data_IF_367454092238
#
_entry.id   IF_367454092238
#
_cell.length_a   1.000
_cell.length_b   1.000
_cell.length_c   1.000
_cell.angle_alpha   90.00
_cell.angle_beta   90.00
_cell.angle_gamma   90.00
#
_symmetry.space_group_name_H-M   'P 1'
#
loop_
_entity.id
_entity.type
_entity.pdbx_description
1 polymer ?
#
# COMPACT_ATOMS: atom_id res chain seq x y z
N UNK A 1 -3.66 10.27 0.13
CA UNK A 1 -3.73 8.06 0.22
C UNK A 1 -2.26 7.90 0.13
N UNK A 2 -2.05 6.69 0.23
CA UNK A 2 -1.29 5.88 -0.06
C UNK A 2 -1.23 4.38 0.08
N UNK A 3 -0.92 3.76 -0.92
CA UNK A 3 -0.96 1.91 -1.45
C UNK A 3 0.44 1.53 -1.19
N UNK A 4 0.72 0.44 -0.37
CA UNK A 4 1.79 -0.52 -0.47
C UNK A 4 1.25 -2.04 -1.34
N UNK A 5 1.75 -2.60 -2.53
CA UNK A 5 1.31 -3.22 -3.29
C UNK A 5 2.12 -4.37 -3.63
N UNK A 6 1.80 -5.43 -3.44
CA UNK A 6 2.51 -6.47 -4.22
C UNK A 6 2.29 -6.58 -5.21
N UNK A 7 2.64 -6.62 -6.43
CA UNK A 7 2.70 -6.41 -7.95
C UNK A 7 2.33 -8.04 -8.35
N UNK A 8 2.83 -9.06 -7.78
CA UNK A 8 2.34 -10.50 -7.57
C UNK A 8 1.05 -10.85 -7.56
N UNK A 9 0.16 -10.05 -6.63
CA UNK A 9 -1.02 -10.34 -6.28
C UNK A 9 -1.94 -9.26 -7.13
N UNK A 10 -1.62 -8.02 -7.02
CA UNK A 10 -2.27 -6.88 -7.96
C UNK A 10 -1.35 -6.22 -9.09
N UNK A 11 -2.09 -5.86 -9.96
CA UNK A 11 -0.76 -4.80 -11.00
C UNK A 11 -1.52 -3.57 -11.88
N UNK A 12 -2.76 -3.65 -11.56
CA UNK A 12 -3.83 -2.69 -12.25
C UNK A 12 -4.20 -1.03 -11.34
N UNK A 13 -2.97 -0.70 -11.52
CA UNK A 13 -2.66 0.52 -10.42
C UNK A 13 -3.81 1.88 -11.23
N UNK A 14 -4.06 1.71 -12.29
CA UNK A 14 -4.99 2.66 -12.79
C UNK A 14 -6.27 2.42 -11.80
N UNK A 15 -6.77 1.78 -11.37
CA UNK A 15 -7.93 1.26 -10.67
C UNK A 15 -7.23 1.79 -9.34
N UNK A 16 -6.41 1.69 -8.28
CA UNK A 16 -6.28 2.59 -7.26
C UNK A 16 -6.42 3.98 -7.37
N UNK A 17 -5.59 4.79 -8.58
CA UNK A 17 -5.70 5.94 -8.87
C UNK A 17 -7.45 6.33 -9.12
N UNK A 18 -7.98 5.26 -9.59
CA UNK A 18 -9.56 5.81 -9.99
C UNK A 18 -10.16 5.81 -8.30
N UNK A 19 -10.18 4.68 -7.45
CA UNK A 19 -10.29 4.51 -6.34
C UNK A 19 -10.07 6.16 -5.44
N UNK A 20 -8.82 6.19 -5.73
CA UNK A 20 -8.54 7.79 -4.89
C UNK A 20 -9.55 9.07 -5.83
N UNK A 21 -9.68 8.76 -6.75
CA UNK A 21 -10.21 9.82 -7.51
C UNK A 21 -11.80 9.98 -7.19
N UNK A 22 -12.44 8.86 -6.60
CA UNK A 22 -14.14 8.44 -6.53
C UNK A 22 -14.03 9.23 -4.70
N UNK A 23 -12.75 9.18 -4.21
CA UNK A 23 -12.94 9.90 -2.61
C UNK A 23 -12.55 11.52 -2.98
N UNK A 24 -12.33 11.79 -4.22
CA UNK A 24 -12.31 13.43 -4.22
C UNK A 24 -10.65 13.68 -4.32
N UNK A 25 -9.64 13.11 -4.66
CA UNK A 25 -8.17 12.87 -4.66
C UNK A 25 -7.82 13.25 -6.12
N UNK A 26 -7.23 14.12 -6.16
CA UNK A 26 -5.91 14.49 -7.27
C UNK A 26 -5.50 13.24 -7.62
N UNK A 27 -5.05 12.68 -8.74
CA UNK A 27 -3.90 11.27 -9.09
C UNK A 27 -3.10 11.60 -8.41
N UNK A 28 -2.62 12.97 -8.15
CA UNK A 28 -0.87 13.19 -7.85
C UNK A 28 -0.87 12.90 -6.68
N UNK A 29 -2.07 13.11 -5.75
CA UNK A 29 -2.19 12.62 -4.02
C UNK A 29 -2.02 11.12 -3.74
N UNK A 30 -2.54 10.55 -5.13
CA UNK A 30 -2.25 9.15 -4.93
C UNK A 30 -1.02 8.57 -4.92
N UNK A 31 -0.48 7.69 -3.68
CA UNK A 31 0.92 7.62 -3.75
C UNK A 31 0.78 5.71 -3.98
N UNK A 32 1.54 5.24 -4.65
CA UNK A 32 1.45 4.00 -5.06
C UNK A 32 2.86 3.51 -5.10
N UNK A 33 3.31 2.28 -3.94
CA UNK A 33 4.52 2.11 -3.88
C UNK A 33 4.47 0.41 -4.27
N UNK A 34 5.40 -0.38 -5.04
CA UNK A 34 4.94 -1.98 -4.89
C UNK A 34 6.54 -2.73 -4.63
N UNK A 35 5.98 -3.88 -4.40
CA UNK A 35 6.82 -4.88 -4.23
C UNK A 35 7.24 -5.71 -5.15
N UNK A 36 8.40 -6.30 -6.05
CA UNK A 36 8.47 -7.29 -7.25
C UNK A 36 9.20 -7.91 -6.90
N UNK A 37 9.06 -9.20 -7.06
CA UNK A 37 9.88 -10.40 -6.33
C UNK A 37 11.56 -9.84 -7.05
N UNK A 38 10.87 -10.04 -8.66
CA UNK A 38 12.32 -10.18 -9.35
C UNK A 38 11.63 -9.07 -10.38
N UNK A 39 13.07 -7.97 -11.16
CA UNK A 39 12.90 -6.90 -11.43
C UNK A 39 12.43 -7.22 -13.16
N UNK A 40 11.60 -7.11 -13.92
CA UNK A 40 11.98 -8.04 -15.41
C UNK A 40 12.41 -7.07 -16.34
N UNK A 41 13.49 -7.57 -17.33
CA UNK A 41 14.42 -6.95 -17.99
C UNK A 41 13.73 -5.81 -19.39
N UNK A 42 12.88 -5.92 -19.05
CA UNK A 42 11.99 -4.77 -19.97
C UNK A 42 11.92 -3.50 -19.19
N UNK A 43 12.24 -2.57 -19.44
CA UNK A 43 12.18 -0.87 -18.82
C UNK A 43 10.57 -1.00 -18.16
N UNK A 44 10.83 -0.93 -17.00
CA UNK A 44 9.63 -1.18 -16.48
C UNK A 44 9.86 0.37 -16.26
N UNK A 45 8.83 1.13 -16.71
CA UNK A 45 8.42 2.58 -16.38
C UNK A 45 7.97 3.29 -15.02
N UNK A 46 7.81 2.29 -14.29
CA UNK A 46 7.41 1.99 -12.83
C UNK A 46 8.73 2.55 -12.11
N UNK A 47 8.87 3.84 -11.48
CA UNK A 47 10.10 4.11 -10.20
C UNK A 47 10.16 3.62 -9.14
N UNK A 48 8.14 3.51 -8.59
CA UNK A 48 8.58 3.49 -7.20
C UNK A 48 8.35 1.73 -7.24
N UNK A 49 9.18 1.54 -7.40
CA UNK A 49 9.38 -0.55 -7.60
C UNK A 49 10.49 -0.70 -6.25
N UNK A 50 10.18 -1.39 -5.39
CA UNK A 50 11.20 -2.32 -4.31
C UNK A 50 11.01 -3.62 -4.57
N UNK A 51 12.62 -4.26 -4.38
CA UNK A 51 12.87 -5.72 -4.06
C UNK A 51 13.22 -6.31 -3.28
N UNK A 52 13.03 -7.59 -2.88
CA UNK A 52 13.78 -8.44 -1.03
C UNK A 52 15.19 -7.46 -1.20
N UNK A 53 16.03 -7.05 -2.24
CA UNK A 53 17.52 -6.96 -2.21
C UNK A 53 17.60 -5.69 -1.66
N UNK A 54 16.80 -4.42 -2.07
CA UNK A 54 16.97 -3.06 -1.28
C UNK A 54 16.50 -3.30 0.30
N UNK A 55 16.41 -4.22 1.06
CA UNK A 55 16.08 -4.23 2.80
C UNK A 55 17.69 -5.36 2.96
N UNK A 56 18.53 -4.85 3.92
CA UNK A 56 19.01 -5.68 4.89
C UNK A 56 18.81 -6.57 5.86
N UNK A 57 19.55 -7.14 5.96
CA UNK A 57 19.13 -8.20 7.62
C UNK A 57 18.29 -7.67 8.46
N UNK A 58 18.98 -6.46 8.78
CA UNK A 58 18.16 -5.78 9.96
C UNK A 58 16.67 -4.96 9.59
N UNK A 59 16.30 -5.42 8.66
CA UNK A 59 15.11 -4.42 8.08
C UNK A 59 15.57 -3.23 7.54
N UNK A 60 16.51 -2.31 7.37
CA UNK A 60 16.82 -1.31 7.07
C UNK A 60 16.33 -1.64 5.42
N UNK A 61 15.63 -0.01 4.94
CA UNK A 61 15.37 0.00 3.08
C UNK A 61 16.32 0.98 2.68
N UNK A 62 17.09 0.43 1.50
CA UNK A 62 18.01 1.16 1.03
C UNK A 62 17.98 1.70 0.05
N UNK A 63 16.67 1.88 -0.81
CA UNK A 63 16.46 2.11 -1.35
C UNK A 63 15.82 3.70 -1.46
N UNK A 64 16.33 4.20 -2.10
CA UNK A 64 16.48 6.15 -2.40
C UNK A 64 14.52 6.46 -2.57
N UNK A 65 14.07 5.68 -3.29
CA UNK A 65 13.00 5.84 -3.87
C UNK A 65 11.68 5.66 -2.63
N UNK A 66 12.12 4.33 -2.15
CA UNK A 66 10.92 3.75 -0.87
C UNK A 66 11.56 5.00 -0.04
N UNK A 67 12.40 5.47 0.50
CA UNK A 67 12.86 6.50 1.48
C UNK A 67 11.74 7.45 1.08
N UNK A 68 12.01 8.22 0.08
CA UNK A 68 11.52 9.22 -0.13
C UNK A 68 9.87 8.84 -0.04
N UNK A 69 9.46 7.80 -0.53
CA UNK A 69 7.77 7.42 0.26
C UNK A 69 7.52 7.45 1.43
N UNK A 70 8.23 6.66 2.33
CA UNK A 70 8.48 6.69 3.34
C UNK A 70 8.33 8.16 4.33
N UNK A 71 8.95 9.00 3.83
CA UNK A 71 8.59 10.29 4.32
C UNK A 71 7.96 11.14 4.36
N UNK A 72 6.62 10.70 2.97
CA UNK A 72 5.41 11.33 2.79
C UNK A 72 4.82 11.28 3.72
N UNK A 73 4.14 12.37 4.02
CA UNK A 73 2.75 11.97 5.38
C UNK A 73 1.52 11.76 4.74
N UNK A 74 1.41 10.50 5.22
CA UNK A 74 -0.07 10.17 4.51
C UNK A 74 -0.96 10.10 5.57
N UNK A 75 -2.73 10.52 5.15
CA UNK A 75 -3.89 10.37 6.36
C UNK A 75 -3.95 8.98 6.54
N UNK A 76 -3.96 8.27 5.20
CA UNK A 76 -4.59 6.67 5.35
C UNK A 76 -3.15 6.19 4.34
N UNK A 77 -2.93 4.92 4.58
CA UNK A 77 -2.05 4.06 3.90
C UNK A 77 -2.46 2.56 3.45
N UNK A 78 -3.00 1.71 2.66
CA UNK A 78 -3.44 0.79 2.40
C UNK A 78 -2.51 -0.54 2.31
N UNK A 79 -2.03 -1.49 2.72
CA UNK A 79 -1.29 -2.85 1.92
C UNK A 79 -1.92 -3.34 1.61
N UNK A 80 -2.27 -3.79 0.41
CA UNK A 80 -2.66 -4.05 -0.82
C UNK A 80 -1.85 -5.92 -1.22
N UNK A 81 -2.16 -6.74 -0.32
CA UNK A 81 -1.68 -7.73 -0.25
C UNK A 81 -2.57 -8.72 0.94
N UNK A 82 -2.72 -10.18 0.61
CA UNK A 82 -3.75 -11.20 0.98
C UNK A 82 -2.79 -11.24 2.25
N UNK A 83 -2.54 -11.74 3.45
CA UNK A 83 -1.75 -12.18 4.90
C UNK A 83 -0.76 -11.32 5.43
N UNK A 84 0.13 -11.97 5.54
CA UNK A 84 1.53 -11.58 5.64
C UNK A 84 2.34 -11.04 4.48
N UNK A 85 3.23 -10.02 4.62
CA UNK A 85 3.88 -9.81 3.55
C UNK A 85 5.51 -9.06 4.31
N UNK A 86 6.31 -9.58 4.59
CA UNK A 86 7.18 -9.19 5.07
C UNK A 86 7.83 -7.87 4.87
N UNK A 87 8.46 -7.99 3.69
CA UNK A 87 9.20 -6.59 3.09
C UNK A 87 7.62 -5.06 3.14
N UNK A 88 6.69 -5.36 2.45
CA UNK A 88 5.61 -4.50 2.49
C UNK A 88 5.03 -4.06 3.73
N UNK A 89 4.93 -4.98 4.60
CA UNK A 89 4.98 -5.06 6.54
C UNK A 89 6.21 -3.99 7.09
N UNK A 90 6.99 -4.18 6.23
CA UNK A 90 8.52 -3.27 6.62
C UNK A 90 8.08 -1.90 6.56
N UNK A 91 7.41 -2.13 5.43
CA UNK A 91 7.63 -0.77 4.66
C UNK A 91 6.15 0.28 5.24
N UNK A 92 5.33 -0.31 5.82
CA UNK A 92 3.94 -0.27 6.73
C UNK A 92 4.65 0.53 7.96
N UNK A 93 5.09 -0.47 8.79
CA UNK A 93 5.69 0.54 10.13
C UNK A 93 6.57 1.34 9.80
N UNK A 94 7.42 1.46 8.70
CA UNK A 94 8.34 2.68 8.54
C UNK A 94 7.82 4.08 8.39
N UNK A 95 6.08 3.87 7.47
CA UNK A 95 5.69 5.00 7.18
C UNK A 95 4.95 5.95 8.17
N UNK A 96 5.36 7.42 7.51
CA UNK A 96 4.62 8.16 8.23
C UNK A 96 2.89 8.60 8.03
N UNK A 97 2.23 7.14 7.65
CA UNK A 97 1.22 7.19 8.23
C UNK A 97 0.30 7.21 9.19
N UNK A 98 -1.08 8.30 9.00
CA UNK A 98 -2.07 8.64 10.49
C UNK A 98 -2.86 7.15 10.60
N UNK A 99 -2.97 6.49 9.88
CA UNK A 99 -3.95 5.41 9.75
C UNK A 99 -4.00 4.29 8.63
N UNK A 100 -3.57 3.13 8.95
CA UNK A 100 -2.89 1.41 8.53
C UNK A 100 -4.09 1.19 8.19
N UNK A 101 -4.58 1.04 6.86
CA UNK A 101 -5.19 -0.55 6.31
C UNK A 101 -4.63 -1.77 6.06
N UNK A 102 -5.74 -2.78 6.46
CA UNK A 102 -4.70 -3.98 5.87
C UNK A 102 -5.88 -5.03 5.31
N UNK A 103 -5.67 -6.43 5.43
CA UNK A 103 -6.86 -7.63 4.90
C UNK A 103 -6.69 -8.34 6.47
N UNK A 104 -7.50 -9.08 6.45
CA UNK A 104 -7.41 -9.93 7.57
C UNK A 104 -6.86 -11.31 7.31
N UNK A 105 -5.95 -11.52 8.38
CA UNK A 105 -4.92 -12.63 8.09
C UNK A 105 -3.28 -11.63 8.49
N UNK A 106 -2.85 -10.00 7.76
CA UNK A 106 -2.03 -9.29 8.18
C UNK A 106 -2.27 -9.52 10.00
N UNK A 107 -0.94 -9.31 10.32
CA UNK A 107 -0.78 -8.60 11.45
C UNK A 107 -0.98 -7.73 12.20
N UNK A 108 -2.05 -7.59 13.22
CA UNK A 108 -2.88 -6.72 13.65
C UNK A 108 -2.07 -5.33 14.37
N UNK A 109 -1.01 -6.18 14.71
CA UNK A 109 0.26 -5.07 15.00
C UNK A 109 0.60 -4.05 14.13
N UNK A 110 0.39 -4.06 13.15
CA UNK A 110 0.85 -3.29 12.16
C UNK A 110 -0.42 -2.26 11.45
N UNK A 111 -1.26 -2.44 12.16
CA UNK A 111 -2.80 -2.41 10.81
C UNK A 111 -4.04 -1.71 12.40
N UNK A 112 -4.36 -0.63 11.86
CA UNK A 112 -5.62 0.28 12.86
C UNK A 112 -6.36 -0.41 12.25
N UNK A 113 -7.02 -0.91 10.84
CA UNK A 113 -7.85 -1.50 10.68
C UNK A 113 -7.39 -2.83 9.73
N UNK A 114 -8.13 -3.49 10.34
CA UNK A 114 -8.24 -5.32 8.93
C UNK A 114 -9.16 -5.48 8.56
N UNK A 115 -9.52 -5.31 6.94
CA UNK A 115 -10.55 -5.65 6.31
C UNK A 115 -11.14 -7.17 6.16
N UNK A 116 -12.23 -7.43 6.47
CA UNK A 116 -12.55 -8.85 6.76
C UNK A 116 -12.97 -8.90 4.81
N UNK A 117 -12.38 -8.41 3.51
CA UNK A 117 -13.01 -8.78 2.46
C UNK A 117 -11.79 -9.46 1.54
N UNK A 118 -12.11 -10.19 0.64
CA UNK A 118 -11.42 -10.46 -0.24
C UNK A 118 -10.74 -9.89 -0.78
N UNK A 119 -9.48 -9.66 -1.16
CA UNK A 119 -8.35 -8.57 -1.34
C UNK A 119 -8.69 -8.78 -3.07
N UNK A 120 -8.92 -9.52 -3.67
CA UNK A 120 -9.39 -10.07 -5.51
C UNK A 120 -10.73 -9.14 -5.36
N UNK A 121 -11.93 -9.08 -4.24
CA UNK A 121 -13.06 -8.41 -4.72
C UNK A 121 -12.88 -6.60 -4.90
N UNK A 122 -12.17 -6.05 -5.74
CA UNK A 122 -11.77 -4.54 -5.54
C UNK A 122 -12.81 -3.76 -5.00
N UNK A 123 -14.07 -3.89 -5.39
CA UNK A 123 -15.40 -3.17 -5.47
C UNK A 123 -16.11 -3.24 -3.57
N UNK A 124 -16.04 -4.34 -3.53
CA UNK A 124 -15.90 -4.63 -1.89
C UNK A 124 -15.15 -3.96 -0.80
N UNK A 125 -13.62 -4.21 -1.18
CA UNK A 125 -12.77 -3.60 -0.98
C UNK A 125 -12.92 -1.70 -0.55
N UNK A 126 -13.55 -1.13 -2.03
CA UNK A 126 -13.74 -0.08 -1.64
C UNK A 126 -14.81 0.64 -0.96
N UNK A 127 -15.65 -0.13 -1.14
CA UNK A 127 -17.25 -0.18 -0.20
C UNK A 127 -16.63 0.23 1.51
N UNK A 128 -16.17 -1.00 2.18
CA UNK A 128 -15.58 -1.39 2.76
C UNK A 128 -14.52 -0.41 3.56
N UNK A 129 -14.08 0.26 2.88
CA UNK A 129 -12.87 1.78 2.91
C UNK A 129 -13.12 2.82 3.18
N UNK A 130 -14.27 3.01 2.54
CA UNK A 130 -15.36 4.10 2.32
C UNK A 130 -15.73 4.28 3.84
N UNK A 131 -16.51 3.17 3.69
CA UNK A 131 -17.85 3.26 5.44
C UNK A 131 -16.81 3.27 6.38
N UNK A 132 -15.42 2.74 6.42
CA UNK A 132 -14.94 3.24 7.94
C UNK A 132 -14.20 4.64 7.91
N UNK A 133 -13.63 4.98 6.80
CA UNK A 133 -13.18 6.00 6.78
C UNK A 133 -14.45 7.81 7.26
N UNK A 134 -15.19 7.04 6.57
CA UNK A 134 -16.67 7.94 7.44
C UNK A 134 -16.71 7.86 9.02
N UNK A 135 -16.68 6.86 9.40
CA UNK A 135 -16.71 6.36 10.81
C UNK A 135 -16.13 6.97 11.60
N UNK A 136 -14.43 7.16 10.86
CA UNK A 136 -13.26 7.40 11.53
C UNK A 136 -13.02 9.05 11.17
N UNK A 137 -14.44 9.46 10.97
CA UNK A 137 -14.42 11.22 10.34
C UNK A 137 -13.14 11.06 9.85
N UNK A 138 -12.14 10.33 9.10
CA UNK A 138 -10.78 10.66 8.42
C UNK A 138 -11.52 11.48 6.47
N UNK A 139 -12.38 11.30 6.05
CA UNK A 139 -13.41 12.11 4.76
C UNK A 139 -14.70 12.27 5.29
#
# INVERSE_FOLDING_TARGET
MGFVVDEAFYNDFEKLYEFGTSLGLQPKDVKIFSFVETRKKLPSLRQNQITNKEFTWRGEIKSKNAQEFLEVPLDVLIGFYPGKHEYLSAMVVQSKAKFTIGFKGADERLYDLLLAVAPDNLDDFKSEVIKYLKIFKKI
#
